data_IF_473898940783
#
_entry.id   IF_473898940783
#
_cell.length_a   1.000
_cell.length_b   1.000
_cell.length_c   1.000
_cell.angle_alpha   90.00
_cell.angle_beta   90.00
_cell.angle_gamma   90.00
#
_symmetry.space_group_name_H-M   'P 1'
#
loop_
_entity.id
_entity.type
_entity.pdbx_description
1 polymer ?
#
# COMPACT_ATOMS: atom_id res chain seq x y z
N UNK A 1 -3.68 21.64 9.99
CA UNK A 1 -3.37 20.39 11.02
C UNK A 1 -2.67 19.31 10.23
N UNK A 2 -2.71 18.25 11.12
CA UNK A 2 -2.22 17.47 10.18
C UNK A 2 -2.82 16.86 9.64
N UNK A 3 -2.29 16.16 8.37
CA UNK A 3 -3.68 14.94 7.74
C UNK A 3 -3.59 13.73 8.56
N UNK A 4 -4.62 12.94 8.74
CA UNK A 4 -4.72 11.89 9.35
C UNK A 4 -4.66 10.37 7.85
N UNK A 5 -3.99 9.34 8.22
CA UNK A 5 -3.79 8.33 7.78
C UNK A 5 -4.44 7.27 8.35
N UNK A 6 -5.61 6.30 8.36
CA UNK A 6 -5.91 5.29 9.15
C UNK A 6 -6.15 4.21 8.00
N UNK A 7 -5.32 2.92 8.96
CA UNK A 7 -4.96 1.70 8.66
C UNK A 7 -5.29 1.02 9.62
N UNK A 8 -4.91 -0.77 9.23
CA UNK A 8 -5.02 -1.60 10.00
C UNK A 8 -3.48 -1.13 10.89
N UNK A 9 -2.96 -1.54 12.37
CA UNK A 9 -1.38 -1.81 12.44
C UNK A 9 -0.95 -2.65 11.64
N UNK A 10 -0.79 -2.54 11.16
CA UNK A 10 0.20 -3.85 9.58
C UNK A 10 0.14 -3.04 8.98
N UNK A 11 1.52 -3.74 7.81
CA UNK A 11 2.07 -3.16 6.82
C UNK A 11 1.15 -2.45 5.71
N UNK A 12 0.47 -4.34 5.10
CA UNK A 12 -1.06 -4.03 4.15
C UNK A 12 -0.54 -2.92 3.03
N UNK A 13 -1.22 -2.60 2.46
CA UNK A 13 -1.65 -1.46 1.65
C UNK A 13 -1.15 -0.22 1.76
N UNK A 14 -1.35 0.06 3.37
CA UNK A 14 -1.32 1.36 3.63
C UNK A 14 0.73 1.98 3.68
N UNK A 15 1.69 1.20 3.49
CA UNK A 15 2.70 1.05 3.23
C UNK A 15 3.63 1.74 1.97
N UNK A 16 3.30 1.61 1.27
CA UNK A 16 3.31 2.66 -0.10
C UNK A 16 3.34 3.95 0.38
N UNK A 17 1.39 4.42 0.82
CA UNK A 17 1.12 5.63 1.21
C UNK A 17 1.95 6.09 2.79
N UNK A 18 2.65 5.68 3.68
CA UNK A 18 3.11 5.95 4.85
C UNK A 18 4.53 6.45 4.25
N UNK A 19 5.26 5.35 2.92
CA UNK A 19 6.66 5.53 2.27
C UNK A 19 6.22 6.91 1.72
N UNK A 20 5.52 7.25 0.97
CA UNK A 20 5.17 8.53 0.25
C UNK A 20 5.33 9.84 0.90
N UNK A 21 4.59 9.66 2.09
CA UNK A 21 3.97 10.82 3.09
C UNK A 21 5.17 11.08 3.36
N UNK A 22 6.14 10.22 4.10
CA UNK A 22 7.72 10.64 4.67
C UNK A 22 8.79 11.22 3.06
N UNK A 23 8.67 10.50 2.69
CA UNK A 23 9.19 10.86 0.58
C UNK A 23 9.04 12.26 0.62
N UNK A 24 7.66 12.73 0.87
CA UNK A 24 7.23 14.21 0.55
C UNK A 24 7.45 14.92 2.04
N UNK A 25 7.64 14.66 2.70
CA UNK A 25 7.94 15.26 4.16
C UNK A 25 6.26 16.09 4.76
N UNK A 26 5.69 15.45 4.44
CA UNK A 26 4.27 15.57 4.64
C UNK A 26 3.82 15.17 6.42
N UNK A 27 3.08 15.99 6.79
CA UNK A 27 2.86 16.19 8.55
C UNK A 27 1.72 15.71 8.25
N UNK A 28 1.81 14.39 9.10
CA UNK A 28 0.65 13.52 9.25
C UNK A 28 1.06 13.15 10.40
N UNK A 29 -0.57 12.49 10.81
CA UNK A 29 -0.73 11.42 12.32
C UNK A 29 -1.23 9.73 11.76
N UNK A 30 -1.07 8.89 12.25
CA UNK A 30 -1.41 7.54 11.93
C UNK A 30 -2.93 7.27 13.30
N UNK A 31 -4.14 6.92 12.34
CA UNK A 31 -5.09 6.19 13.00
C UNK A 31 -4.62 4.78 12.97
N UNK A 32 -4.17 3.92 14.30
CA UNK A 32 -3.89 2.14 13.49
C UNK A 32 -4.83 1.88 14.35
N UNK A 33 -5.97 1.14 13.61
CA UNK A 33 -6.81 0.31 14.13
C UNK A 33 -6.03 -1.14 14.52
N UNK A 34 -6.34 -1.85 15.73
CA UNK A 34 -5.90 -3.18 15.59
C UNK A 34 -6.66 -4.47 16.23
N UNK A 35 -6.73 -5.39 15.30
CA UNK A 35 -7.72 -6.59 15.43
C UNK A 35 -7.47 -7.52 16.23
N UNK A 36 -8.35 -8.09 16.85
CA UNK A 36 -8.42 -8.63 17.59
C UNK A 36 -7.81 -10.30 17.89
N UNK A 37 -7.19 -10.71 18.50
CA UNK A 37 -6.58 -12.22 18.32
C UNK A 37 -7.53 -13.59 18.09
N UNK A 38 -7.30 -14.02 17.59
CA UNK A 38 -7.93 -15.63 17.40
C UNK A 38 -8.73 -15.96 18.52
N UNK A 39 -10.41 -16.52 18.07
CA UNK A 39 -10.50 -16.91 16.66
C UNK A 39 -11.76 -15.81 16.80
N UNK A 40 -11.94 -14.82 17.28
CA UNK A 40 -12.78 -13.77 17.37
C UNK A 40 -12.21 -12.93 16.03
N UNK A 41 -10.79 -12.30 16.08
CA UNK A 41 -10.74 -11.36 14.99
C UNK A 41 -11.00 -10.14 15.08
N UNK A 42 -11.85 -9.56 16.43
CA UNK A 42 -12.06 -8.47 16.74
C UNK A 42 -12.00 -7.11 16.15
N UNK A 43 -13.14 -6.35 15.29
CA UNK A 43 -12.95 -5.37 14.69
C UNK A 43 -13.62 -4.08 15.22
N UNK A 44 -13.71 -4.13 16.49
CA UNK A 44 -14.87 -3.02 16.78
C UNK A 44 -14.18 -1.64 17.13
N UNK A 45 -12.75 -1.61 16.55
CA UNK A 45 -12.18 -0.41 16.78
C UNK A 45 -12.16 0.52 15.76
N UNK A 46 -12.74 -0.51 14.07
CA UNK A 46 -13.03 0.24 13.16
C UNK A 46 -13.94 0.36 13.12
N UNK A 47 -14.57 -0.94 12.85
CA UNK A 47 -16.30 -0.71 12.92
C UNK A 47 -17.00 0.23 13.82
N UNK A 48 -17.14 0.91 14.89
CA UNK A 48 -17.48 1.39 15.54
C UNK A 48 -17.13 3.01 14.98
N UNK A 49 -16.41 3.67 14.22
CA UNK A 49 -16.19 4.58 13.41
C UNK A 49 -16.22 4.61 12.33
N UNK A 50 -16.55 3.66 11.73
CA UNK A 50 -16.42 3.40 10.01
C UNK A 50 -17.20 4.64 9.72
N UNK A 51 -18.83 4.54 9.76
CA UNK A 51 -19.46 5.65 9.47
C UNK A 51 -19.68 6.56 9.62
N UNK A 52 -18.55 7.70 10.89
CA UNK A 52 -18.79 8.20 11.64
C UNK A 52 -17.67 9.52 11.12
N UNK A 53 -17.00 8.80 10.18
CA UNK A 53 -15.73 9.83 9.71
C UNK A 53 -16.47 10.85 8.53
N UNK A 54 -17.56 10.69 8.09
CA UNK A 54 -18.20 11.27 6.93
C UNK A 54 -16.96 10.58 5.34
N UNK A 55 -16.74 9.74 5.19
CA UNK A 55 -16.49 9.15 4.11
C UNK A 55 -17.27 8.63 3.07
N UNK A 56 -17.31 9.25 1.91
CA UNK A 56 -17.69 8.62 0.60
C UNK A 56 -18.62 7.20 0.83
N UNK A 57 -17.07 6.57 0.89
CA UNK A 57 -17.14 5.10 0.82
C UNK A 57 -16.08 4.30 1.64
N UNK A 58 -16.96 4.20 3.23
CA UNK A 58 -15.79 3.94 3.86
C UNK A 58 -15.40 2.30 3.77
N UNK A 59 -13.54 2.65 3.68
CA UNK A 59 -12.90 1.86 4.22
C UNK A 59 -11.35 1.76 4.09
N UNK A 60 -10.62 1.00 4.60
CA UNK A 60 -9.48 1.24 5.03
C UNK A 60 -8.18 0.93 3.95
N UNK A 61 -7.65 1.47 3.34
CA UNK A 61 -6.80 2.98 4.03
C UNK A 61 -7.72 4.25 3.89
N UNK A 62 -8.16 5.20 4.55
CA UNK A 62 -8.37 6.41 4.45
C UNK A 62 -7.40 7.41 4.38
N UNK A 63 -7.26 8.88 3.72
CA UNK A 63 -6.78 9.53 4.31
C UNK A 63 -7.43 10.92 4.29
N UNK A 64 -7.56 11.46 5.49
CA UNK A 64 -8.12 12.84 5.80
C UNK A 64 -7.14 14.34 5.80
N UNK A 65 -7.12 15.28 4.89
CA UNK A 65 -6.45 16.26 5.05
C UNK A 65 -7.44 17.43 5.15
N UNK A 66 -7.69 18.17 5.72
CA UNK A 66 -8.66 18.80 5.68
C UNK A 66 -10.12 18.40 5.51
N UNK A 67 -10.79 19.26 4.18
CA UNK A 67 -11.77 18.67 3.92
C UNK A 67 -11.93 17.63 3.12
N UNK A 68 -10.90 17.57 2.58
CA UNK A 68 -10.66 15.41 1.75
C UNK A 68 -10.53 15.07 2.70
N UNK A 69 -11.69 13.67 1.83
CA UNK A 69 -11.84 12.67 2.89
C UNK A 69 -12.13 11.49 1.20
N UNK A 70 -10.61 10.98 1.50
CA UNK A 70 -10.01 10.19 0.04
C UNK A 70 -10.20 8.75 0.84
N UNK A 71 -10.70 7.60 0.33
CA UNK A 71 -10.54 5.94 0.43
C UNK A 71 -10.24 5.56 -1.01
N UNK A 72 -9.40 4.66 -0.94
CA UNK A 72 -8.68 3.86 -2.03
C UNK A 72 -7.44 3.94 -2.10
N UNK A 73 -6.47 3.19 -1.81
CA UNK A 73 -4.86 3.46 -1.40
C UNK A 73 -4.09 4.36 -2.56
N UNK A 74 -4.79 3.56 -4.22
CA UNK A 74 -4.29 4.38 -5.47
C UNK A 74 -4.67 5.67 -5.47
N UNK A 75 -6.07 6.15 -5.06
CA UNK A 75 -6.36 7.54 -5.10
C UNK A 75 -5.61 7.94 -3.97
N UNK A 76 -5.55 7.63 -2.95
CA UNK A 76 -5.00 8.06 -2.12
C UNK A 76 -3.18 8.81 -2.27
N UNK A 77 -2.76 7.60 -2.66
CA UNK A 77 -1.22 7.79 -3.52
C UNK A 77 -1.52 8.86 -4.52
N UNK A 78 -1.89 9.00 -5.54
CA UNK A 78 -2.27 9.74 -6.90
C UNK A 78 -2.80 11.35 -6.10
N UNK A 79 -3.47 11.45 -4.93
CA UNK A 79 -3.91 12.53 -4.64
C UNK A 79 -2.47 12.97 -3.84
N UNK A 80 -1.93 12.57 -2.97
CA UNK A 80 -0.36 13.04 -2.44
C UNK A 80 0.92 13.45 -3.97
N UNK A 81 1.04 12.57 -4.61
CA UNK A 81 1.74 12.14 -5.70
C UNK A 81 0.96 13.70 -6.58
N UNK A 82 0.00 14.20 -6.96
CA UNK A 82 -0.24 15.42 -7.38
C UNK A 82 -0.24 16.54 -6.46
N UNK A 83 0.25 16.77 -5.46
CA UNK A 83 0.15 17.62 -4.48
C UNK A 83 2.02 17.58 -4.77
N UNK A 84 2.27 17.06 -5.20
CA UNK A 84 4.13 17.18 -5.10
C UNK A 84 4.67 17.01 -6.48
N UNK A 85 3.55 17.01 -7.38
CA UNK A 85 4.13 16.59 -9.06
C UNK A 85 5.27 15.66 -9.10
N UNK A 86 4.27 14.55 -8.64
CA UNK A 86 5.17 13.48 -8.47
C UNK A 86 4.64 12.25 -9.49
N UNK A 87 3.57 12.77 -10.42
CA UNK A 87 3.01 12.25 -11.56
C UNK A 87 3.58 12.14 -12.77
N UNK A 88 3.39 11.09 -13.62
CA UNK A 88 4.11 11.31 -15.13
C UNK A 88 4.06 12.56 -15.52
N UNK A 89 4.71 13.50 -16.14
CA UNK A 89 4.18 14.35 -16.92
C UNK A 89 3.78 14.66 -18.42
N UNK A 90 4.86 13.13 -19.14
CA UNK A 90 4.50 13.18 -20.75
C UNK A 90 3.49 12.00 -20.26
N UNK A 91 2.71 12.21 -21.81
CA UNK A 91 1.44 11.14 -21.96
C UNK A 91 2.46 9.30 -22.12
N UNK A 92 3.34 9.38 -22.64
CA UNK A 92 4.27 8.09 -22.25
C UNK A 92 4.55 8.10 -20.86
N UNK A 93 5.05 8.94 -19.63
CA UNK A 93 5.03 8.64 -18.51
C UNK A 93 3.39 8.30 -17.82
N UNK A 94 2.71 9.06 -18.44
CA UNK A 94 1.23 8.75 -17.58
C UNK A 94 1.29 7.56 -18.08
N UNK A 95 0.66 6.74 -19.16
CA UNK A 95 0.61 5.33 -20.06
C UNK A 95 1.48 4.16 -19.15
N UNK A 96 2.83 4.75 -18.80
CA UNK A 96 3.43 3.60 -17.74
C UNK A 96 2.74 3.91 -16.56
N UNK A 97 2.19 4.73 -15.88
CA UNK A 97 2.26 5.22 -14.92
C UNK A 97 0.84 4.44 -14.38
N UNK A 98 -0.15 4.47 -15.22
CA UNK A 98 -1.24 3.71 -15.64
C UNK A 98 -1.61 2.52 -15.69
N UNK A 99 -0.38 1.85 -16.49
CA UNK A 99 0.04 0.76 -16.66
C UNK A 99 0.46 -0.86 -15.51
N UNK A 100 1.66 0.30 -14.68
CA UNK A 100 2.24 -0.16 -13.87
C UNK A 100 1.90 -0.19 -12.52
N UNK A 101 0.65 0.78 -12.62
CA UNK A 101 -0.41 0.99 -11.12
C UNK A 101 -1.39 0.08 -10.90
N UNK A 102 -2.27 -1.00 -12.15
CA UNK A 102 -3.13 -1.69 -12.30
C UNK A 102 -2.17 -2.92 -12.26
N UNK A 103 -1.19 -3.10 -12.97
CA UNK A 103 -0.58 -4.45 -12.86
C UNK A 103 0.22 -4.71 -11.49
N UNK A 104 0.72 -3.81 -10.87
CA UNK A 104 1.28 -3.81 -9.15
C UNK A 104 -0.30 -4.28 -8.56
N UNK A 105 -1.24 -4.21 -8.86
CA UNK A 105 -2.27 -4.27 -7.80
C UNK A 105 -2.91 -5.59 -7.79
N UNK A 106 -2.79 -5.98 -9.37
CA UNK A 106 -3.00 -7.68 -9.57
C UNK A 106 -2.10 -8.55 -9.30
N UNK A 107 -0.77 -8.25 -9.22
CA UNK A 107 -0.23 -9.53 -8.37
C UNK A 107 0.09 -9.14 -6.93
N UNK A 108 -0.20 -7.81 -6.46
CA UNK A 108 -0.62 -7.55 -4.65
C UNK A 108 -1.40 -8.95 -4.51
N UNK A 109 -2.85 -8.77 -5.59
CA UNK A 109 -3.81 -9.62 -5.16
C UNK A 109 -3.33 -11.13 -5.24
N UNK A 110 -2.95 -11.59 -6.00
CA UNK A 110 -2.42 -12.53 -6.20
C UNK A 110 -1.86 -13.32 -4.96
N UNK A 111 -0.45 -12.23 -4.27
CA UNK A 111 -0.02 -12.88 -3.32
C UNK A 111 -0.85 -12.88 -2.16
N UNK A 112 -2.32 -11.73 -1.97
CA UNK A 112 -2.95 -11.83 -1.09
C UNK A 112 -3.91 -12.79 -1.26
N UNK A 113 -4.30 -13.31 -2.33
CA UNK A 113 -4.97 -14.91 -2.24
C UNK A 113 -4.54 -15.41 -1.36
N UNK A 114 -3.24 -16.08 -1.89
CA UNK A 114 -2.49 -16.80 -1.43
C UNK A 114 -2.28 -17.01 -0.09
N UNK A 115 -1.87 -15.92 0.43
CA UNK A 115 -1.29 -15.59 1.87
C UNK A 115 -2.66 -16.12 2.68
N UNK A 116 -3.62 -15.92 2.28
CA UNK A 116 -5.07 -15.90 3.22
C UNK A 116 -5.55 -17.41 2.71
N UNK A 117 -4.92 -18.05 1.77
CA UNK A 117 -5.82 -18.91 1.49
C UNK A 117 -5.84 -20.91 2.28
N UNK A 118 -6.52 -21.23 3.07
CA UNK A 118 -6.78 -22.12 4.09
C UNK A 118 -5.50 -23.36 3.42
N UNK A 119 -5.89 -23.32 1.66
CA UNK A 119 -5.05 -24.26 1.05
C UNK A 119 -3.47 -23.94 0.61
N UNK A 120 -2.88 -22.99 1.15
CA UNK A 120 -1.33 -22.11 1.50
C UNK A 120 -0.31 -22.84 0.52
N UNK A 121 -0.24 -23.72 1.81
CA UNK A 121 0.99 -24.93 1.43
C UNK A 121 0.69 -25.51 0.22
N UNK A 122 -0.53 -26.07 -0.10
CA UNK A 122 -0.67 -26.93 -1.40
C UNK A 122 -0.15 -25.90 -3.05
N UNK A 123 -0.76 -24.34 -2.81
CA UNK A 123 -1.19 -23.54 -3.60
C UNK A 123 0.90 -22.76 -3.60
N UNK A 124 1.33 -22.62 -2.58
CA UNK A 124 2.30 -21.77 -2.72
C UNK A 124 3.39 -22.49 -3.75
N UNK A 125 3.62 -23.94 -4.03
CA UNK A 125 4.84 -24.85 -4.78
C UNK A 125 4.26 -23.56 -6.82
N UNK A 126 3.14 -23.63 -7.16
CA UNK A 126 2.78 -23.17 -8.09
C UNK A 126 3.15 -21.45 -8.44
N UNK A 127 2.89 -20.74 -7.35
CA UNK A 127 3.09 -19.75 -7.14
C UNK A 127 4.80 -18.64 -7.25
N UNK A 128 5.12 -19.95 -6.67
CA UNK A 128 6.58 -19.75 -6.67
C UNK A 128 7.47 -20.10 -7.97
N UNK A 129 6.90 -20.92 -8.42
CA UNK A 129 7.03 -21.36 -10.27
C UNK A 129 6.97 -20.45 -10.62
N UNK A 130 5.80 -19.82 -10.89
CA UNK A 130 5.47 -18.48 -11.74
C UNK A 130 6.41 -17.62 -11.47
N UNK A 131 6.68 -17.20 -10.34
CA UNK A 131 7.08 -15.81 -9.64
C UNK A 131 8.90 -15.14 -10.68
N UNK A 132 9.30 -16.37 -11.17
CA UNK A 132 10.63 -15.51 -12.25
C UNK A 132 10.07 -15.02 -13.23
N UNK A 133 8.86 -15.65 -13.98
CA UNK A 133 8.52 -15.07 -15.10
C UNK A 133 7.79 -13.73 -14.53
N UNK A 134 6.97 -13.43 -13.55
CA UNK A 134 6.48 -12.08 -13.55
C UNK A 134 7.58 -11.12 -13.36
N UNK A 135 8.22 -11.63 -12.35
CA UNK A 135 9.31 -10.66 -11.85
C UNK A 135 10.26 -10.12 -13.37
N UNK A 136 10.55 -10.78 -13.80
CA UNK A 136 11.20 -11.15 -15.97
C UNK A 136 10.10 -9.75 -16.34
N UNK A 137 8.79 -9.70 -16.35
CA UNK A 137 7.96 -8.53 -17.15
C UNK A 137 8.68 -7.11 -16.11
N UNK A 138 8.58 -7.18 -15.49
CA UNK A 138 9.05 -5.78 -14.20
C UNK A 138 10.12 -5.64 -15.03
N UNK A 139 11.10 -6.57 -14.79
CA UNK A 139 12.68 -5.88 -14.79
C UNK A 139 12.78 -5.44 -16.44
N UNK A 140 11.63 -6.28 -17.35
CA UNK A 140 12.17 -5.79 -18.66
C UNK A 140 11.70 -4.50 -19.02
N UNK A 141 10.26 -4.26 -18.31
CA UNK A 141 9.90 -3.22 -18.16
C UNK A 141 10.37 -1.66 -17.87
N UNK A 142 11.18 -2.01 -16.95
CA UNK A 142 12.15 -1.19 -15.90
C UNK A 142 13.49 -0.87 -16.98
N UNK A 143 13.87 -1.99 -17.38
CA UNK A 143 15.08 -1.86 -18.65
C UNK A 143 16.10 -1.16 -18.16
N UNK A 144 16.34 -0.40 -18.54
CA UNK A 144 17.83 0.54 -18.09
C UNK A 144 17.50 2.18 -17.24
N UNK A 145 16.04 1.88 -16.62
CA UNK A 145 15.87 3.35 -16.33
C UNK A 145 16.14 3.31 -14.58
N UNK A 146 16.64 4.57 -14.18
CA UNK A 146 16.81 4.25 -12.94
C UNK A 146 15.50 4.07 -11.96
N UNK A 147 14.43 4.41 -12.71
CA UNK A 147 12.83 4.44 -11.92
C UNK A 147 11.98 4.04 -13.41
N UNK A 148 10.56 3.25 -12.81
CA UNK A 148 9.73 2.92 -13.85
C UNK A 148 9.40 4.05 -14.45
N UNK A 149 9.40 5.46 -14.01
CA UNK A 149 8.74 6.53 -15.38
C UNK A 149 10.12 7.05 -15.35
N UNK A 150 10.88 6.40 -15.35
CA UNK A 150 12.25 7.63 -16.21
C UNK A 150 13.34 7.66 -15.49
N UNK A 151 13.80 9.04 -15.32
CA UNK A 151 14.51 9.71 -14.50
C UNK A 151 14.10 10.26 -13.08
N UNK A 152 12.98 10.48 -13.24
CA UNK A 152 12.36 10.76 -11.35
C UNK A 152 12.42 10.26 -10.96
N UNK A 153 13.46 9.96 -9.65
CA UNK A 153 12.67 9.50 -8.15
C UNK A 153 14.02 10.27 -7.39
N UNK A 154 14.04 10.54 -6.16
CA UNK A 154 14.98 10.54 -5.24
C UNK A 154 14.60 9.75 -4.10
N UNK A 155 16.10 9.22 -3.35
CA UNK A 155 16.57 8.69 -2.23
C UNK A 155 16.06 8.88 -1.09
N UNK A 156 14.91 9.02 -0.33
CA UNK A 156 14.64 8.98 0.99
C UNK A 156 14.04 7.51 1.19
N UNK A 157 13.72 6.54 0.76
CA UNK A 157 13.28 5.89 1.10
C UNK A 157 14.00 4.93 2.46
N UNK A 158 15.39 4.93 2.47
CA UNK A 158 16.28 4.26 3.11
C UNK A 158 16.35 5.31 4.34
N UNK A 159 15.72 6.07 4.09
CA UNK A 159 16.13 6.63 5.63
C UNK A 159 14.27 6.64 6.54
N UNK A 160 13.39 6.41 5.62
CA UNK A 160 11.74 5.95 6.05
C UNK A 160 11.86 4.55 6.73
N UNK A 161 12.70 3.41 6.09
CA UNK A 161 13.08 2.09 6.68
C UNK A 161 13.94 2.14 8.25
N UNK A 162 14.73 3.22 8.22
CA UNK A 162 15.53 3.17 9.41
C UNK A 162 14.78 4.03 10.59
N UNK A 163 13.73 4.68 10.07
CA UNK A 163 12.82 5.74 11.29
C UNK A 163 12.28 4.68 12.04
N UNK A 164 12.18 5.33 13.08
CA UNK A 164 10.64 4.74 14.37
C UNK A 164 9.47 4.60 13.82
N UNK A 165 8.62 4.81 12.27
CA UNK A 165 7.70 5.13 12.32
C UNK A 165 7.29 4.12 11.15
N UNK A 166 8.83 3.20 10.17
CA UNK A 166 8.53 1.61 9.67
C UNK A 166 8.32 1.06 10.59
N UNK A 167 7.27 0.20 9.75
CA UNK A 167 6.34 -1.23 10.51
C UNK A 167 7.22 -2.63 10.08
N UNK A 168 7.84 -2.62 10.37
CA UNK A 168 8.63 -4.06 9.82
C UNK A 168 7.68 -4.76 9.88
N UNK A 169 7.06 -5.46 10.91
CA UNK A 169 5.78 -6.87 11.02
C UNK A 169 4.98 -5.91 11.65
N UNK A 170 3.54 -6.58 11.67
CA UNK A 170 3.12 -7.38 10.32
C UNK A 170 3.12 -7.03 9.26
N UNK A 171 2.97 -8.02 8.05
CA UNK A 171 2.78 -7.38 6.67
C UNK A 171 1.40 -7.44 6.44
N UNK A 172 1.00 -8.72 6.91
CA UNK A 172 -0.65 -8.56 6.56
C UNK A 172 -1.38 -9.16 7.97
N UNK A 173 -2.56 -9.14 8.23
CA UNK A 173 -3.73 -9.11 9.29
C UNK A 173 -3.38 -10.72 9.93
N UNK A 174 -3.53 -11.08 11.23
CA UNK A 174 -3.33 -12.37 12.01
C UNK A 174 -4.16 -13.08 11.32
N UNK A 175 -5.05 -12.99 10.59
CA UNK A 175 -5.30 -14.48 9.45
C UNK A 175 -4.96 -14.80 8.06
N UNK A 176 -3.81 -13.87 8.06
CA UNK A 176 -2.94 -14.93 7.04
C UNK A 176 -1.96 -15.71 7.32
N UNK A 177 -2.05 -16.93 6.65
CA UNK A 177 -0.83 -18.25 7.15
C UNK A 177 0.45 -17.54 6.88
N UNK A 178 1.04 -16.71 5.87
CA UNK A 178 1.99 -16.16 5.64
C UNK A 178 2.14 -15.23 5.90
N UNK A 179 3.77 -14.20 6.22
CA UNK A 179 3.86 -12.53 6.66
C UNK A 179 3.35 -12.17 7.59
N UNK A 180 2.76 -12.65 8.05
CA UNK A 180 1.96 -11.92 9.65
C UNK A 180 2.48 -12.14 10.78
N UNK A 181 3.68 -12.74 10.72
CA UNK A 181 4.63 -13.05 12.27
C UNK A 181 6.51 -12.17 12.28
#
# INVERSE_FOLDING_TARGET
MPMTLGYWNIRGLAHSIRLLLEYTGSSYEEKKYTMGDAPDYDRSQWLNEKFKLGLDFPNLPYLIDGTHKITQSNAILRYIARKHNLCGETEKEKIREDILENQLMDNRMQLARLCYDPDFEKLKPEYLEGLPEMLKLYSQFLGKQPWFLGDKASLKISAYMKSSRFLPRPVFTKMAVWGNK
#
